data_IF_261407034387
#
_entry.id   IF_261407034387
#
_cell.length_a   1.000
_cell.length_b   1.000
_cell.length_c   1.000
_cell.angle_alpha   90.00
_cell.angle_beta   90.00
_cell.angle_gamma   90.00
#
_symmetry.space_group_name_H-M   'P 1'
#
loop_
_entity.id
_entity.type
_entity.pdbx_description
1 polymer ?
#
# COMPACT_ATOMS: atom_id res chain seq x y z
N UNK A 1 16.20 -3.36 -7.61
CA UNK A 1 17.67 -3.57 -6.82
C UNK A 1 18.02 -3.24 -5.18
N UNK A 2 19.16 -3.81 -4.30
CA UNK A 2 18.99 -3.10 -3.24
C UNK A 2 20.47 -2.54 -3.05
N UNK A 3 20.63 -1.70 -2.10
CA UNK A 3 21.58 -0.30 -1.89
C UNK A 3 21.78 -0.39 -0.74
N UNK A 4 22.83 -1.61 0.06
CA UNK A 4 23.24 -1.52 1.67
C UNK A 4 24.86 -0.79 2.28
N UNK A 5 24.62 -0.86 3.47
CA UNK A 5 26.20 -0.10 3.84
C UNK A 5 26.93 -1.59 4.18
N UNK A 6 26.39 -2.17 4.89
CA UNK A 6 26.95 -3.35 5.37
C UNK A 6 26.22 -4.74 4.69
N UNK A 7 26.97 -6.04 4.54
CA UNK A 7 26.18 -7.46 4.98
C UNK A 7 26.99 -8.22 5.80
N UNK A 8 26.20 -8.59 6.55
CA UNK A 8 26.56 -9.46 7.98
C UNK A 8 27.27 -10.26 7.48
N UNK A 9 28.18 -10.94 8.19
CA UNK A 9 29.20 -12.06 7.70
C UNK A 9 28.06 -13.90 7.47
N UNK A 10 27.50 -13.43 8.61
CA UNK A 10 26.67 -14.29 8.81
C UNK A 10 24.98 -14.02 9.39
N UNK A 11 23.81 -14.63 8.87
CA UNK A 11 22.66 -14.98 9.42
C UNK A 11 22.78 -15.29 11.02
N UNK A 12 21.73 -14.52 12.04
CA UNK A 12 21.77 -15.07 13.13
C UNK A 12 20.49 -14.94 13.87
N UNK A 13 19.32 -15.61 13.20
CA UNK A 13 18.09 -15.98 13.75
C UNK A 13 17.44 -17.08 13.78
N UNK A 14 17.07 -17.48 14.89
CA UNK A 14 16.07 -19.00 15.31
C UNK A 14 15.11 -18.91 13.56
N UNK A 15 14.79 -18.40 13.24
CA UNK A 15 14.15 -17.68 11.77
C UNK A 15 14.63 -18.14 10.55
N UNK A 16 16.10 -17.71 10.16
CA UNK A 16 16.59 -17.72 9.14
C UNK A 16 16.47 -19.23 8.50
N UNK A 17 16.18 -19.30 7.35
CA UNK A 17 16.28 -20.35 6.28
C UNK A 17 17.16 -20.23 5.64
N UNK A 18 17.20 -19.11 5.01
CA UNK A 18 18.36 -18.88 3.91
C UNK A 18 19.21 -16.91 4.51
N UNK A 19 20.54 -17.23 3.82
CA UNK A 19 21.17 -15.99 4.11
C UNK A 19 20.41 -14.77 2.95
N UNK A 20 20.38 -13.60 3.17
CA UNK A 20 20.40 -12.74 2.34
C UNK A 20 21.34 -12.68 0.74
N UNK A 21 22.71 -13.24 1.09
CA UNK A 21 22.98 -12.87 -0.36
C UNK A 21 22.66 -14.20 -1.35
N UNK A 22 22.49 -15.13 -0.36
CA UNK A 22 21.78 -16.30 -1.01
C UNK A 22 20.36 -16.05 -1.70
N UNK A 23 19.25 -15.40 -1.17
CA UNK A 23 18.29 -14.81 -1.34
C UNK A 23 18.35 -14.46 -2.54
N UNK A 24 18.94 -12.93 -2.21
CA UNK A 24 18.71 -11.79 -3.56
C UNK A 24 19.34 -13.09 -4.80
N UNK A 25 20.57 -13.57 -4.86
CA UNK A 25 20.96 -14.47 -6.02
C UNK A 25 19.88 -15.18 -6.43
N UNK A 26 18.77 -15.94 -6.04
CA UNK A 26 17.98 -16.68 -6.21
C UNK A 26 17.16 -15.84 -6.56
N UNK A 27 16.37 -14.96 -6.15
CA UNK A 27 15.34 -13.86 -6.87
C UNK A 27 15.73 -13.28 -7.92
N UNK A 28 17.51 -13.51 -8.21
CA UNK A 28 17.85 -12.50 -9.49
C UNK A 28 17.86 -11.12 -9.24
N UNK A 29 18.49 -10.65 -7.95
CA UNK A 29 18.55 -8.98 -7.64
C UNK A 29 19.43 -8.32 -7.51
N UNK A 30 19.96 -7.23 -8.09
CA UNK A 30 20.76 -6.66 -8.52
C UNK A 30 21.26 -5.65 -6.99
N UNK A 31 21.65 -6.15 -6.59
CA UNK A 31 22.21 -5.38 -5.11
C UNK A 31 23.91 -4.86 -5.17
N UNK A 32 24.16 -3.95 -4.39
CA UNK A 32 25.52 -3.72 -3.97
C UNK A 32 25.36 -2.88 -2.24
N UNK A 33 27.09 -3.16 -1.75
CA UNK A 33 27.34 -3.24 -0.25
C UNK A 33 28.81 -2.25 -0.30
N UNK A 34 28.89 -1.86 0.79
CA UNK A 34 30.45 -1.25 0.92
C UNK A 34 29.94 0.06 0.42
N UNK A 35 29.19 0.88 0.33
CA UNK A 35 28.72 2.59 -0.14
C UNK A 35 28.62 2.85 1.13
N UNK A 36 28.67 4.31 1.11
CA UNK A 36 28.24 5.74 2.52
C UNK A 36 26.55 5.98 1.50
N UNK A 37 26.04 4.84 2.34
CA UNK A 37 24.26 4.88 1.92
C UNK A 37 24.18 6.62 2.82
N UNK A 38 24.85 7.03 4.00
CA UNK A 38 23.98 8.23 4.69
C UNK A 38 24.66 9.18 3.49
N UNK A 39 25.69 9.46 2.78
CA UNK A 39 26.13 10.67 1.46
C UNK A 39 24.86 10.57 0.77
N UNK A 40 24.37 8.90 0.41
CA UNK A 40 23.07 8.77 -0.70
C UNK A 40 22.10 9.45 -0.14
N UNK A 41 21.32 8.77 1.29
CA UNK A 41 19.98 9.62 1.84
C UNK A 41 20.40 11.14 1.98
N UNK A 42 21.58 11.69 2.08
CA UNK A 42 21.48 13.25 1.96
C UNK A 42 21.25 13.99 0.62
N UNK A 43 22.09 13.44 -0.25
CA UNK A 43 21.44 13.86 -1.30
C UNK A 43 20.27 13.93 -2.27
N UNK A 44 19.65 12.93 -1.36
CA UNK A 44 17.91 12.32 -2.06
C UNK A 44 17.04 13.50 -1.72
N UNK A 45 17.58 13.55 0.12
CA UNK A 45 16.45 14.55 1.30
C UNK A 45 16.62 15.89 0.41
N UNK A 46 18.28 16.94 0.22
CA UNK A 46 18.42 17.61 -0.51
C UNK A 46 17.92 17.98 -1.60
N UNK A 47 18.08 17.13 -2.76
CA UNK A 47 17.90 17.15 -4.52
C UNK A 47 16.62 16.52 -4.46
N UNK A 48 15.77 15.59 -3.69
CA UNK A 48 15.25 14.44 -3.98
C UNK A 48 15.37 13.70 -5.06
N UNK A 49 14.22 13.01 -4.86
CA UNK A 49 14.37 11.23 -5.43
C UNK A 49 14.97 11.30 -6.79
N UNK A 50 15.98 10.28 -7.04
CA UNK A 50 16.63 10.09 -8.29
C UNK A 50 16.80 9.09 -8.67
N UNK A 51 16.81 8.55 -10.24
CA UNK A 51 16.40 7.86 -10.85
C UNK A 51 18.42 7.08 -10.89
N UNK A 52 18.50 5.54 -10.56
CA UNK A 52 19.57 5.16 -10.61
C UNK A 52 19.94 3.63 -11.18
N UNK A 53 21.09 3.07 -11.41
CA UNK A 53 21.50 2.53 -12.26
C UNK A 53 22.39 1.41 -11.40
N UNK A 54 22.51 0.43 -10.84
CA UNK A 54 23.29 -0.67 -10.26
C UNK A 54 24.19 -1.81 -11.38
N UNK A 55 25.56 -1.60 -11.66
CA UNK A 55 25.95 -2.82 -12.21
C UNK A 55 26.91 -3.36 -11.66
N UNK A 56 26.93 -4.59 -11.37
CA UNK A 56 27.65 -5.66 -10.88
C UNK A 56 27.86 -6.61 -12.20
N UNK A 57 29.16 -6.94 -12.20
CA UNK A 57 30.04 -8.04 -12.55
C UNK A 57 31.74 -7.16 -12.83
N UNK A 58 32.42 -8.14 -14.03
CA UNK A 58 33.96 -8.29 -13.61
C UNK A 58 33.94 -6.94 -13.55
N UNK A 59 33.69 -5.87 -14.61
CA UNK A 59 33.80 -4.81 -15.19
C UNK A 59 33.00 -3.74 -15.30
N UNK A 60 32.31 -3.52 -14.15
CA UNK A 60 31.09 -2.12 -14.28
C UNK A 60 31.69 -1.33 -15.02
N UNK A 61 30.86 -0.77 -16.10
CA UNK A 61 31.20 0.41 -16.92
C UNK A 61 30.10 1.71 -16.19
N UNK A 62 30.80 2.85 -15.68
CA UNK A 62 30.34 3.75 -14.89
C UNK A 62 29.71 4.59 -16.05
N UNK A 63 29.92 4.95 -17.30
CA UNK A 63 29.00 5.61 -18.65
C UNK A 63 27.80 5.06 -18.81
N UNK A 64 27.49 3.76 -18.92
CA UNK A 64 26.91 2.90 -18.97
C UNK A 64 26.06 3.23 -18.31
N UNK A 65 25.92 2.34 -16.89
CA UNK A 65 25.59 3.16 -15.65
C UNK A 65 24.57 4.36 -15.71
N UNK A 66 25.63 5.14 -16.40
CA UNK A 66 25.14 6.55 -15.96
C UNK A 66 24.01 6.99 -17.11
N UNK A 67 24.76 6.37 -18.31
CA UNK A 67 23.04 6.36 -19.57
C UNK A 67 22.19 5.50 -19.70
N UNK A 68 22.06 4.51 -18.41
CA UNK A 68 20.87 3.88 -18.07
C UNK A 68 19.76 4.81 -16.81
N UNK A 69 20.83 4.96 -16.45
CA UNK A 69 19.99 6.18 -15.25
C UNK A 69 19.40 7.58 -15.66
N UNK A 70 19.85 7.72 -16.93
CA UNK A 70 19.22 9.12 -17.58
C UNK A 70 18.19 8.51 -18.74
N UNK A 71 18.51 7.49 -19.19
CA UNK A 71 17.29 7.21 -19.70
C UNK A 71 15.97 6.60 -19.11
N UNK A 72 16.07 5.62 -18.19
CA UNK A 72 14.49 5.62 -17.64
C UNK A 72 13.92 6.65 -17.39
N UNK A 73 12.39 6.55 -17.94
CA UNK A 73 11.60 7.38 -18.02
C UNK A 73 10.95 8.23 -16.41
N UNK A 74 11.11 7.27 -15.67
CA UNK A 74 10.71 7.80 -14.03
C UNK A 74 9.56 7.63 -14.03
N UNK A 75 9.20 7.39 -12.61
CA UNK A 75 7.80 6.97 -12.08
C UNK A 75 6.41 7.70 -12.08
N UNK A 76 6.91 8.87 -12.69
CA UNK A 76 5.71 9.63 -12.98
C UNK A 76 5.07 9.20 -14.33
N UNK A 77 3.52 9.56 -13.71
CA UNK A 77 2.61 9.34 -15.11
C UNK A 77 2.69 7.41 -15.52
N UNK A 78 3.68 6.66 -14.47
CA UNK A 78 3.59 5.17 -14.84
C UNK A 78 2.58 4.34 -13.90
N UNK A 79 1.63 3.87 -14.83
CA UNK A 79 0.82 2.74 -14.13
C UNK A 79 1.34 1.10 -14.50
N UNK A 80 1.85 1.42 -12.45
CA UNK A 80 2.85 0.33 -12.26
C UNK A 80 1.78 -0.88 -11.75
N UNK A 81 0.65 -0.78 -11.21
CA UNK A 81 -0.27 -1.12 -10.34
C UNK A 81 -0.81 -2.42 -11.40
N UNK A 82 -0.64 -2.18 -13.09
CA UNK A 82 -1.27 -3.34 -13.94
C UNK A 82 0.01 -4.65 -14.18
N UNK A 83 1.15 -3.37 -13.73
CA UNK A 83 2.01 -4.84 -13.86
C UNK A 83 2.42 -5.50 -13.02
N UNK A 84 1.46 -5.64 -11.68
CA UNK A 84 1.95 -6.44 -10.63
C UNK A 84 0.64 -6.58 -9.80
N UNK A 85 -0.34 -6.63 -10.21
CA UNK A 85 -1.63 -6.96 -10.32
C UNK A 85 -1.47 -8.64 -10.63
N UNK A 86 -2.65 -9.52 -9.70
CA UNK A 86 -2.92 -10.94 -10.22
C UNK A 86 -3.59 -10.65 -11.33
N UNK A 87 -3.19 -12.07 -12.46
CA UNK A 87 -3.66 -12.28 -13.78
C UNK A 87 -5.26 -12.58 -13.76
N UNK A 88 -5.72 -13.31 -12.76
CA UNK A 88 -7.07 -14.14 -12.16
C UNK A 88 -7.36 -14.07 -10.93
N UNK A 89 -8.93 -13.87 -11.14
CA UNK A 89 -9.64 -13.79 -9.27
C UNK A 89 -9.06 -15.03 -8.74
N UNK A 90 -8.69 -14.88 -7.67
CA UNK A 90 -8.76 -15.39 -6.51
C UNK A 90 -9.45 -15.70 -5.56
N UNK A 91 -9.80 -16.69 -4.42
CA UNK A 91 -9.67 -16.63 -2.97
C UNK A 91 -8.84 -16.43 -2.21
N UNK A 92 -9.02 -15.86 -0.47
CA UNK A 92 -8.23 -15.58 0.06
C UNK A 92 -8.79 -15.68 1.43
N UNK A 93 -7.99 -16.65 2.46
CA UNK A 93 -8.77 -16.90 3.81
C UNK A 93 -7.31 -17.23 4.86
N UNK A 94 -6.69 -16.59 4.11
CA UNK A 94 -5.29 -17.11 5.34
C UNK A 94 -5.51 -15.72 6.20
N UNK A 95 -5.19 -16.22 7.90
CA UNK A 95 -4.74 -15.13 9.10
C UNK A 95 -3.47 -14.59 8.66
N UNK A 96 -3.11 -13.85 10.04
CA UNK A 96 -1.56 -13.68 10.73
C UNK A 96 -1.22 -14.65 10.77
N UNK A 97 0.53 -14.41 10.45
CA UNK A 97 1.64 -15.22 11.61
C UNK A 97 1.42 -15.18 13.02
N UNK A 98 1.60 -16.11 13.72
CA UNK A 98 1.94 -16.15 15.06
C UNK A 98 3.35 -17.09 15.44
N UNK A 99 4.00 -16.41 16.40
CA UNK A 99 5.30 -17.46 17.07
C UNK A 99 4.88 -18.64 17.50
N UNK A 100 3.73 -18.94 17.89
CA UNK A 100 3.63 -20.33 18.71
C UNK A 100 2.89 -20.88 17.38
N UNK A 101 2.41 -20.64 16.60
CA UNK A 101 1.61 -21.33 15.16
C UNK A 101 2.07 -20.78 14.11
N UNK A 102 3.03 -20.57 13.75
CA UNK A 102 3.58 -19.90 12.47
C UNK A 102 2.32 -19.41 11.20
N UNK A 103 2.37 -19.38 10.21
CA UNK A 103 1.70 -19.38 9.49
C UNK A 103 0.02 -20.26 9.56
N UNK A 104 -1.14 -19.36 9.89
CA UNK A 104 -2.08 -20.73 9.83
C UNK A 104 -2.51 -20.87 8.30
N UNK A 105 -3.02 -22.19 8.47
CA UNK A 105 -3.52 -23.14 7.25
C UNK A 105 -5.17 -21.72 6.80
N UNK A 106 -5.26 -21.93 5.69
CA UNK A 106 -6.49 -20.99 5.35
C UNK A 106 -8.05 -21.48 6.04
N UNK A 107 -8.77 -20.46 6.42
CA UNK A 107 -10.01 -21.01 7.19
C UNK A 107 -11.13 -21.83 5.77
N UNK A 108 -11.79 -21.98 6.48
CA UNK A 108 -13.45 -22.46 5.42
C UNK A 108 -14.24 -21.14 5.31
N UNK A 109 -14.20 -20.61 4.35
CA UNK A 109 -15.33 -19.56 3.93
C UNK A 109 -16.62 -19.54 4.96
N UNK A 110 -16.94 -20.77 5.36
CA UNK A 110 -18.36 -20.32 6.07
C UNK A 110 -17.57 -20.45 7.44
N UNK A 111 -16.34 -19.99 7.82
CA UNK A 111 -16.17 -19.18 9.41
C UNK A 111 -15.71 -17.72 9.14
N UNK A 112 -15.76 -17.24 8.02
CA UNK A 112 -15.82 -15.90 7.58
C UNK A 112 -17.11 -15.06 7.45
N UNK A 113 -17.96 -14.22 8.57
CA UNK A 113 -18.84 -13.65 7.98
C UNK A 113 -19.27 -12.33 7.04
N UNK A 114 -17.50 -12.06 7.07
CA UNK A 114 -18.30 -11.06 6.11
C UNK A 114 -17.40 -11.17 4.47
N UNK A 115 -17.90 -10.88 3.34
CA UNK A 115 -17.19 -11.06 1.74
C UNK A 115 -16.91 -9.58 1.83
N UNK A 116 -15.38 -9.56 1.41
CA UNK A 116 -14.55 -7.96 1.03
C UNK A 116 -13.89 -8.46 -0.35
N UNK A 117 -14.34 -7.65 -1.73
CA UNK A 117 -14.08 -7.76 -2.74
C UNK A 117 -12.35 -7.05 -2.71
N UNK A 118 -11.22 -7.70 -2.91
CA UNK A 118 -10.32 -6.70 -2.77
C UNK A 118 -9.27 -6.23 -4.08
N UNK A 119 -9.25 -4.99 -4.50
CA UNK A 119 -8.65 -4.89 -5.53
C UNK A 119 -7.12 -4.72 -5.58
N UNK A 120 -6.44 -5.80 -6.43
CA UNK A 120 -5.18 -6.40 -6.39
C UNK A 120 -4.42 -5.07 -7.27
N UNK A 121 -3.73 -3.80 -6.42
CA UNK A 121 -2.91 -2.74 -7.41
C UNK A 121 -1.49 -3.23 -6.62
N UNK A 122 -0.79 -4.35 -6.80
CA UNK A 122 0.28 -5.02 -5.95
C UNK A 122 0.29 -5.42 -4.41
N UNK A 123 -1.25 -5.90 -3.94
CA UNK A 123 -1.52 -5.89 -2.96
C UNK A 123 -0.21 -7.01 -1.56
N UNK A 124 0.21 -6.38 -0.56
CA UNK A 124 0.65 -7.13 0.40
C UNK A 124 0.18 -7.82 1.04
N UNK A 125 0.36 -9.07 1.43
CA UNK A 125 -0.40 -10.31 2.03
C UNK A 125 -0.47 -9.64 3.49
N UNK A 126 0.05 -9.25 4.38
CA UNK A 126 -0.44 -8.65 5.75
C UNK A 126 -1.91 -7.74 5.47
N UNK A 127 -1.97 -7.50 4.49
CA UNK A 127 -3.53 -6.68 4.17
C UNK A 127 -4.23 -7.69 4.28
N UNK A 128 -3.89 -8.51 3.55
CA UNK A 128 -5.26 -9.63 3.29
C UNK A 128 -5.34 -10.57 4.67
N UNK A 129 -4.06 -10.85 5.06
CA UNK A 129 -4.33 -11.53 6.52
C UNK A 129 -5.33 -10.70 7.48
N UNK A 130 -4.90 -9.49 7.85
CA UNK A 130 -5.31 -8.93 8.88
C UNK A 130 -7.06 -8.58 8.22
N UNK A 131 -7.37 -8.39 7.11
CA UNK A 131 -8.89 -8.50 6.97
C UNK A 131 -9.76 -9.84 7.13
N UNK A 132 -8.82 -10.63 7.10
CA UNK A 132 -8.88 -12.54 7.27
C UNK A 132 -9.27 -12.09 9.12
N UNK A 133 -8.44 -11.79 9.48
CA UNK A 133 -8.24 -11.92 11.40
C UNK A 133 -9.36 -10.86 11.54
N UNK A 134 -10.02 -10.01 11.53
CA UNK A 134 -11.40 -10.01 11.01
C UNK A 134 -12.57 -9.94 10.99
N UNK A 135 -12.57 -11.61 10.52
CA UNK A 135 -13.67 -12.57 9.83
C UNK A 135 -13.77 -12.04 8.43
N UNK A 136 -13.11 -11.15 7.43
CA UNK A 136 -13.25 -11.21 6.16
C UNK A 136 -12.91 -12.40 5.22
N UNK A 137 -13.86 -12.78 4.41
CA UNK A 137 -13.50 -13.85 3.45
C UNK A 137 -13.00 -12.76 1.86
N UNK A 138 -12.06 -13.12 1.33
CA UNK A 138 -11.54 -11.81 0.33
C UNK A 138 -11.65 -12.57 -1.15
N UNK A 139 -12.33 -12.00 -1.95
CA UNK A 139 -11.82 -12.08 -3.31
C UNK A 139 -11.23 -10.93 -3.66
N UNK A 140 -10.54 -11.48 -4.13
CA UNK A 140 -8.98 -10.40 -5.13
C UNK A 140 -8.83 -10.53 -6.07
N UNK A 141 -9.27 -9.32 -7.40
CA UNK A 141 -9.43 -9.41 -8.31
C UNK A 141 -8.36 -8.47 -8.63
N UNK A 142 -8.44 -8.67 -10.04
CA UNK A 142 -7.02 -7.76 -11.01
C UNK A 142 -7.38 -6.40 -10.97
N UNK A 143 -6.37 -5.16 -11.08
CA UNK A 143 -6.56 -4.07 -10.88
C UNK A 143 -7.41 -3.64 -11.77
N UNK A 144 -7.97 -3.85 -12.84
CA UNK A 144 -8.88 -3.66 -14.02
C UNK A 144 -10.09 -4.20 -14.24
N UNK A 145 -10.62 -5.11 -13.08
CA UNK A 145 -11.99 -5.61 -12.88
C UNK A 145 -12.79 -4.45 -13.11
N UNK A 146 -13.96 -4.71 -13.80
CA UNK A 146 -15.21 -3.24 -13.65
C UNK A 146 -15.84 -3.50 -12.45
N UNK A 147 -16.23 -2.36 -12.29
CA UNK A 147 -16.96 -2.03 -11.26
C UNK A 147 -18.47 -2.98 -10.74
N UNK A 148 -19.26 -3.12 -12.14
CA UNK A 148 -20.03 -3.99 -12.78
C UNK A 148 -20.16 -5.53 -12.31
N UNK A 149 -18.70 -5.85 -12.34
CA UNK A 149 -18.20 -7.91 -11.95
C UNK A 149 -18.10 -7.62 -10.31
N UNK A 150 -17.79 -6.92 -9.82
CA UNK A 150 -17.38 -6.58 -8.56
C UNK A 150 -19.06 -6.39 -7.36
N UNK A 151 -19.86 -5.32 -8.50
CA UNK A 151 -21.05 -5.32 -7.70
C UNK A 151 -21.72 -6.65 -7.74
N UNK A 152 -22.00 -7.43 -8.75
CA UNK A 152 -22.14 -8.70 -9.37
C UNK A 152 -21.90 -9.56 -7.84
N UNK A 153 -20.78 -9.49 -7.63
CA UNK A 153 -20.30 -10.58 -6.44
C UNK A 153 -21.07 -10.29 -4.81
N UNK A 154 -21.80 -8.96 -5.17
CA UNK A 154 -22.34 -8.68 -3.61
C UNK A 154 -21.85 -8.47 -2.39
N UNK A 155 -21.14 -7.78 -2.50
CA UNK A 155 -19.56 -7.46 -1.56
C UNK A 155 -20.26 -6.86 -0.26
N UNK A 156 -19.73 -7.08 0.80
CA UNK A 156 -20.24 -6.67 2.01
C UNK A 156 -19.58 -5.39 2.20
N UNK A 157 -18.58 -5.20 1.55
CA UNK A 157 -17.05 -4.19 1.46
C UNK A 157 -16.35 -4.42 0.56
N UNK A 158 -15.55 -2.87 -0.13
CA UNK A 158 -14.63 -2.89 -1.46
C UNK A 158 -13.59 -2.35 -0.84
N UNK A 159 -12.19 -3.19 -1.00
CA UNK A 159 -11.35 -2.99 -0.34
C UNK A 159 -10.31 -2.32 -1.57
N UNK A 160 -9.28 -1.61 -1.58
CA UNK A 160 -8.51 -1.05 -2.63
C UNK A 160 -7.27 -1.23 -2.03
N UNK A 161 -6.21 -1.95 -2.21
CA UNK A 161 -5.21 -2.16 -1.80
C UNK A 161 -3.89 -1.15 -1.95
N UNK A 162 -2.98 -1.81 -1.66
CA UNK A 162 -1.40 -0.56 -1.83
C UNK A 162 -1.45 -1.12 -3.13
N UNK A 163 -0.01 -0.36 -3.84
CA UNK A 163 0.67 -0.53 -5.16
C UNK A 163 1.78 0.31 -5.62
N UNK A 164 2.60 0.07 -6.71
CA UNK A 164 3.81 0.95 -6.96
C UNK A 164 2.88 2.04 -8.29
N UNK A 165 4.04 2.60 -8.37
CA UNK A 165 3.61 3.84 -9.39
C UNK A 165 2.80 5.28 -9.33
N UNK A 166 2.16 5.89 -10.27
CA UNK A 166 1.60 6.59 -9.79
C UNK A 166 0.03 6.41 -10.18
N UNK A 167 -0.64 6.65 -9.18
CA UNK A 167 -2.52 6.35 -9.13
C UNK A 167 -2.99 7.49 -10.12
N UNK A 168 -2.59 8.50 -10.82
CA UNK A 168 -3.42 9.47 -11.34
C UNK A 168 -3.27 8.78 -13.00
N UNK A 169 -2.75 7.64 -13.68
CA UNK A 169 -2.86 7.48 -15.11
C UNK A 169 -3.95 5.80 -14.87
N UNK A 170 -4.32 5.39 -13.40
CA UNK A 170 -5.38 4.40 -13.60
C UNK A 170 -6.34 4.75 -13.53
N UNK A 171 -6.85 5.34 -14.94
CA UNK A 171 -8.04 5.74 -15.17
C UNK A 171 -9.34 4.40 -14.97
N UNK A 172 -8.93 3.66 -15.40
CA UNK A 172 -10.20 2.00 -15.07
C UNK A 172 -10.47 2.05 -13.70
N UNK A 173 -9.75 1.91 -12.76
CA UNK A 173 -9.92 1.89 -11.18
C UNK A 173 -10.61 3.31 -10.82
N UNK A 174 -10.06 4.31 -11.03
CA UNK A 174 -10.87 5.98 -10.42
C UNK A 174 -12.28 5.60 -10.93
N UNK A 175 -12.69 5.21 -12.23
CA UNK A 175 -14.43 5.00 -12.65
C UNK A 175 -14.97 4.41 -12.08
N UNK A 176 -14.09 3.04 -12.07
CA UNK A 176 -14.80 1.74 -10.69
C UNK A 176 -14.74 2.43 -9.75
N UNK A 177 -14.01 3.13 -8.89
CA UNK A 177 -14.39 3.60 -7.85
C UNK A 177 -15.60 4.57 -7.71
N UNK A 178 -15.22 5.47 -9.07
CA UNK A 178 -16.64 6.28 -8.75
C UNK A 178 -18.06 5.11 -8.61
N UNK A 179 -18.49 4.60 -9.22
CA UNK A 179 -19.50 3.92 -9.59
C UNK A 179 -19.71 3.30 -7.91
N UNK A 180 -18.29 2.45 -7.23
CA UNK A 180 -18.73 2.18 -6.07
C UNK A 180 -19.46 3.05 -4.80
N UNK A 181 -18.93 4.87 -5.08
CA UNK A 181 -19.25 5.32 -4.55
C UNK A 181 -20.57 6.01 -4.58
N UNK A 182 -21.71 5.66 -5.85
CA UNK A 182 -22.85 6.27 -5.81
C UNK A 182 -23.54 5.05 -5.28
N UNK A 183 -23.12 3.61 -4.72
CA UNK A 183 -23.39 2.51 -3.62
C UNK A 183 -23.31 3.47 -2.25
N UNK A 184 -24.37 2.36 -1.15
CA UNK A 184 -23.83 2.72 0.08
C UNK A 184 -22.57 1.23 0.88
N UNK A 185 -21.79 0.68 -0.73
CA UNK A 185 -20.97 -0.29 -0.34
C UNK A 185 -19.66 0.34 0.54
N UNK A 186 -19.49 -0.16 1.55
CA UNK A 186 -18.40 0.47 2.36
C UNK A 186 -16.82 0.34 1.73
N UNK A 187 -16.23 1.58 1.70
CA UNK A 187 -15.13 1.20 1.00
C UNK A 187 -14.11 1.96 1.68
N UNK A 188 -12.94 1.26 1.75
CA UNK A 188 -11.38 1.12 2.55
C UNK A 188 -10.29 1.34 1.32
N UNK A 189 -9.49 1.83 1.57
CA UNK A 189 -8.06 2.40 0.75
C UNK A 189 -7.21 2.45 1.66
N UNK A 190 -5.87 1.48 0.84
CA UNK A 190 -4.27 1.78 2.10
C UNK A 190 -3.68 2.47 0.57
N UNK A 191 -2.63 3.51 1.12
CA UNK A 191 -1.73 4.01 0.55
C UNK A 191 -2.05 4.46 -1.26
N UNK A 192 -2.02 3.52 -2.05
CA UNK A 192 -2.22 3.65 -3.39
C UNK A 192 -3.96 4.17 -3.14
N UNK A 193 -4.49 2.81 -2.87
CA UNK A 193 -6.28 2.82 -2.71
C UNK A 193 -6.66 3.94 -1.87
N UNK A 194 -5.41 5.00 -1.07
CA UNK A 194 -6.29 6.36 -0.40
C UNK A 194 -5.95 7.61 -1.68
N UNK A 195 -4.86 7.34 -2.50
CA UNK A 195 -4.99 8.16 -3.55
C UNK A 195 -5.89 7.82 -4.32
N UNK A 196 -6.24 6.66 -4.70
CA UNK A 196 -7.39 6.24 -6.26
C UNK A 196 -8.77 6.78 -5.29
N UNK A 197 -9.06 6.51 -4.24
CA UNK A 197 -10.34 7.06 -3.37
C UNK A 197 -10.28 8.82 -3.49
N UNK A 198 -8.97 9.65 -3.30
CA UNK A 198 -9.31 10.56 -2.99
C UNK A 198 -8.98 11.24 -4.69
N UNK A 199 -8.78 10.58 -5.76
CA UNK A 199 -8.73 10.91 -6.93
C UNK A 199 -10.34 10.52 -7.75
N UNK A 200 -10.74 9.93 -7.25
CA UNK A 200 -12.12 9.41 -7.40
C UNK A 200 -13.38 10.25 -6.93
N UNK A 201 -12.96 10.99 -5.61
CA UNK A 201 -13.93 11.69 -4.77
C UNK A 201 -13.91 13.36 -5.87
N UNK A 202 -12.84 13.26 -6.61
CA UNK A 202 -12.32 14.74 -7.42
C UNK A 202 -11.06 15.88 -7.01
N UNK A 203 -10.43 15.41 -5.53
CA UNK A 203 -8.95 15.53 -5.12
C UNK A 203 -7.84 15.29 -6.65
N UNK A 204 -6.35 15.89 -5.76
CA UNK A 204 -5.58 15.73 -6.79
C UNK A 204 -4.31 15.20 -5.94
N UNK A 205 -3.54 13.89 -6.61
CA UNK A 205 -1.83 13.58 -5.93
C UNK A 205 -0.95 14.61 -6.87
N UNK A 206 -0.25 14.30 -5.86
CA UNK A 206 1.53 15.28 -6.02
C UNK A 206 2.06 14.55 -6.11
N UNK A 207 3.52 14.52 -7.14
CA UNK A 207 4.67 13.78 -6.65
C UNK A 207 5.70 14.26 -5.48
N UNK A 208 6.03 13.90 -4.36
CA UNK A 208 6.54 14.36 -3.01
C UNK A 208 8.19 14.48 -3.81
N UNK A 209 8.66 15.42 -2.97
CA UNK A 209 10.51 15.49 -3.03
C UNK A 209 10.98 14.10 -3.04
N UNK A 210 10.95 13.29 -2.19
CA UNK A 210 11.43 11.96 -1.78
C UNK A 210 10.58 11.18 -1.26
N UNK A 211 9.08 11.68 -1.04
CA UNK A 211 8.43 10.44 0.14
C UNK A 211 8.46 9.59 1.16
N UNK A 212 7.60 9.24 1.91
CA UNK A 212 7.98 8.78 3.20
C UNK A 212 8.46 7.01 2.87
N UNK A 213 9.08 6.58 3.76
CA UNK A 213 9.69 5.38 3.49
C UNK A 213 10.43 4.77 4.78
N UNK A 214 9.94 4.40 5.41
CA UNK A 214 10.12 4.18 7.11
C UNK A 214 9.10 3.38 7.90
N UNK A 215 9.33 3.32 9.16
CA UNK A 215 8.75 2.74 10.54
C UNK A 215 8.66 3.16 11.13
N UNK A 216 8.94 4.52 11.46
CA UNK A 216 8.86 5.40 12.57
C UNK A 216 8.15 7.25 12.15
N UNK A 217 7.22 6.40 11.48
CA UNK A 217 6.46 7.98 10.87
C UNK A 217 5.42 8.38 11.95
N UNK A 218 5.33 9.85 12.52
CA UNK A 218 4.51 10.32 13.40
C UNK A 218 3.23 10.62 12.67
N UNK A 219 1.88 10.17 12.92
CA UNK A 219 0.43 10.38 12.23
C UNK A 219 -0.87 11.12 13.03
N UNK A 220 -0.85 11.80 13.10
CA UNK A 220 -1.81 12.43 14.54
C UNK A 220 -3.53 11.87 13.91
N UNK A 221 -4.18 11.46 14.62
CA UNK A 221 -5.56 11.37 14.50
C UNK A 221 -6.22 12.93 14.77
N UNK A 222 -6.74 13.53 13.72
CA UNK A 222 -7.30 14.74 13.94
C UNK A 222 -8.67 14.68 14.80
N UNK A 223 -9.64 13.71 14.46
CA UNK A 223 -10.69 13.73 15.22
C UNK A 223 -10.51 13.32 16.63
N UNK A 224 -9.73 12.34 17.33
CA UNK A 224 -9.26 12.15 18.51
C UNK A 224 -7.95 12.40 19.10
N UNK A 225 -7.52 13.40 18.82
CA UNK A 225 -6.12 14.17 19.00
C UNK A 225 -5.16 13.11 19.42
N UNK A 226 -4.84 12.02 19.04
CA UNK A 226 -3.89 11.13 18.80
C UNK A 226 -3.07 11.34 18.16
N UNK A 227 -1.30 10.24 18.65
CA UNK A 227 -0.51 10.23 17.47
C UNK A 227 -0.47 8.44 17.54
N UNK A 228 -0.33 8.16 15.87
CA UNK A 228 0.04 6.78 15.95
C UNK A 228 1.55 7.19 15.48
N UNK A 229 2.38 5.80 15.14
CA UNK A 229 3.98 5.91 14.85
C UNK A 229 3.79 4.68 13.70
N UNK A 230 3.77 4.86 12.39
CA UNK A 230 3.34 4.35 11.37
C UNK A 230 4.49 3.85 10.68
N UNK A 231 3.65 2.76 9.73
CA UNK A 231 4.92 2.50 8.34
C UNK A 231 4.26 3.08 7.00
N UNK A 232 5.65 3.57 6.39
CA UNK A 232 5.21 4.59 5.71
C UNK A 232 5.97 4.12 4.21
N UNK A 233 5.55 4.18 2.75
CA UNK A 233 5.88 3.70 1.74
C UNK A 233 5.06 4.10 0.43
N UNK A 234 5.86 5.58 0.53
CA UNK A 234 4.84 6.04 -0.69
C UNK A 234 5.88 7.40 -1.05
N UNK A 235 5.71 7.25 -2.65
CA UNK A 235 6.38 8.99 -3.21
C UNK A 235 5.53 9.93 -3.72
N UNK A 236 3.87 9.74 -3.82
CA UNK A 236 3.11 10.79 -3.89
C UNK A 236 1.90 10.96 -2.57
N UNK A 237 1.31 11.80 -3.04
CA UNK A 237 0.44 12.35 -1.88
C UNK A 237 -0.43 12.90 -2.29
N UNK A 238 -1.72 12.94 -1.75
CA UNK A 238 -2.85 13.40 -2.04
C UNK A 238 -3.15 15.44 -1.17
N UNK A 239 -2.78 16.43 -2.24
CA UNK A 239 -3.38 17.86 -1.91
C UNK A 239 -4.31 18.04 -0.95
N UNK A 240 -4.50 18.33 -0.02
CA UNK A 240 -5.25 19.05 1.09
C UNK A 240 -5.71 20.00 0.52
N UNK A 241 -5.17 21.00 -0.12
CA UNK A 241 -5.85 22.24 -0.91
C UNK A 241 -6.81 21.78 -1.95
N UNK A 242 -6.93 20.43 -2.49
CA UNK A 242 -7.35 20.24 -3.52
C UNK A 242 -8.91 19.42 -3.08
N UNK A 243 -9.07 19.29 -1.75
CA UNK A 243 -10.32 18.24 -1.09
C UNK A 243 -11.19 18.83 -1.69
N UNK A 244 -12.41 18.19 -2.20
CA UNK A 244 -13.47 18.59 -2.39
C UNK A 244 -14.25 18.74 -1.21
N UNK A 245 -15.60 19.33 -0.85
CA UNK A 245 -16.56 19.35 0.31
C UNK A 245 -16.79 18.45 1.06
N UNK A 246 -16.91 17.07 0.00
CA UNK A 246 -17.42 16.11 0.39
C UNK A 246 -16.26 15.42 1.10
N UNK A 247 -14.48 15.30 0.92
CA UNK A 247 -13.51 14.88 1.59
C UNK A 247 -13.53 15.74 3.00
N UNK A 248 -13.67 15.31 3.97
CA UNK A 248 -13.12 15.44 5.31
C UNK A 248 -11.42 14.97 6.02
N UNK A 249 -10.94 15.81 6.40
CA UNK A 249 -9.37 15.12 6.70
C UNK A 249 -9.56 14.47 8.17
N UNK A 250 -9.30 13.01 8.12
CA UNK A 250 -8.86 12.13 9.58
C UNK A 250 -7.36 12.83 9.63
N UNK A 251 -6.71 12.13 8.98
CA UNK A 251 -4.94 12.24 9.96
C UNK A 251 -4.14 13.00 9.12
N UNK A 252 -2.94 13.37 9.45
CA UNK A 252 -2.13 14.47 8.74
C UNK A 252 -0.60 13.80 9.44
N UNK A 253 0.47 13.83 8.50
CA UNK A 253 1.97 14.08 8.91
C UNK A 253 2.28 14.57 10.19
N UNK A 254 3.05 14.23 11.55
CA UNK A 254 3.64 15.13 12.42
C UNK A 254 5.06 15.63 11.85
N UNK A 255 5.41 14.86 10.77
CA UNK A 255 7.05 15.35 10.45
C UNK A 255 6.24 16.41 8.99
N UNK A 256 6.08 16.46 8.56
CA UNK A 256 5.60 17.51 7.40
C UNK A 256 3.93 18.23 7.08
N UNK A 257 3.63 17.68 8.08
CA UNK A 257 2.18 18.45 7.57
C UNK A 257 1.35 18.13 6.56
N UNK A 258 1.89 16.81 5.65
CA UNK A 258 1.17 16.38 4.66
C UNK A 258 0.00 15.54 5.05
N UNK A 259 -0.66 15.27 4.21
CA UNK A 259 -2.40 14.58 4.50
C UNK A 259 -2.35 13.25 4.34
N UNK A 260 -2.66 12.37 5.06
CA UNK A 260 -2.97 10.75 5.95
C UNK A 260 -3.71 9.98 5.64
N UNK A 261 -5.16 10.97 5.98
CA UNK A 261 -6.31 9.92 6.03
C UNK A 261 -7.06 11.46 5.65
N UNK A 262 -8.16 10.29 4.73
CA UNK A 262 -9.65 11.16 4.67
C UNK A 262 -10.61 9.84 4.91
N UNK A 263 -11.89 10.82 5.11
CA UNK A 263 -13.18 10.34 4.95
C UNK A 263 -14.23 10.83 4.12
N UNK A 264 -15.21 10.05 3.08
CA UNK A 264 -16.27 10.61 2.42
C UNK A 264 -17.17 11.14 3.77
N UNK A 265 -17.84 12.18 3.42
CA UNK A 265 -19.04 12.85 4.33
C UNK A 265 -20.34 12.38 4.33
N UNK A 266 -20.50 12.09 2.98
CA UNK A 266 -21.76 11.59 2.54
C UNK A 266 -22.14 9.86 1.83
N UNK A 267 -20.80 9.33 2.14
CA UNK A 267 -20.70 7.75 1.65
C UNK A 267 -19.81 7.09 2.79
N UNK A 268 -19.92 5.74 3.17
CA UNK A 268 -19.77 4.84 4.07
C UNK A 268 -17.94 4.41 3.36
N UNK A 269 -16.84 5.48 2.98
CA UNK A 269 -15.79 5.38 1.93
C UNK A 269 -14.52 6.20 3.01
N UNK A 270 -13.47 5.36 3.12
CA UNK A 270 -12.29 6.18 4.18
C UNK A 270 -10.94 5.59 3.79
N UNK A 271 -9.63 6.38 3.57
CA UNK A 271 -8.50 5.72 3.65
C UNK A 271 -7.43 6.93 4.34
N UNK A 272 -6.35 5.41 4.29
CA UNK A 272 -5.01 6.10 5.04
C UNK A 272 -4.20 5.91 4.02
N UNK A 273 -2.70 7.08 4.04
CA UNK A 273 -1.66 6.90 3.16
C UNK A 273 -0.41 6.37 3.33
N UNK A 274 -0.80 5.62 4.85
CA UNK A 274 0.36 4.44 5.38
C UNK A 274 0.11 3.63 5.87
N UNK A 275 0.21 2.68 6.03
CA UNK A 275 0.19 0.89 6.01
C UNK A 275 0.39 0.69 7.42
N UNK A 276 -1.31 0.46 7.70
CA UNK A 276 -2.19 -0.11 8.95
C UNK A 276 -1.79 -1.26 9.28
N UNK A 277 -1.68 -2.08 8.03
CA UNK A 277 -1.26 -3.38 7.85
C UNK A 277 0.55 -3.78 8.79
N UNK A 278 1.51 -2.56 8.51
CA UNK A 278 2.68 -2.88 8.89
C UNK A 278 3.47 -3.92 7.83
N UNK A 279 3.97 -4.30 8.43
CA UNK A 279 4.86 -5.98 7.49
C UNK A 279 6.24 -5.04 6.78
N UNK A 280 7.11 -4.42 7.28
CA UNK A 280 7.36 -4.46 8.60
C UNK A 280 6.92 -2.86 9.39
N UNK A 281 7.18 -2.58 10.73
CA UNK A 281 6.93 -1.30 11.31
C UNK A 281 5.83 -1.64 12.60
N UNK A 282 5.39 -0.41 13.02
CA UNK A 282 4.72 -0.83 14.12
C UNK A 282 2.89 -0.91 14.02
N UNK A 283 2.21 -1.64 15.10
CA UNK A 283 0.93 -2.10 14.26
C UNK A 283 -0.29 -0.66 14.98
N UNK A 284 0.72 0.44 15.44
CA UNK A 284 -0.56 1.27 15.99
C UNK A 284 -1.79 2.06 15.25
N UNK A 285 -1.32 1.42 14.00
CA UNK A 285 -2.25 2.08 13.01
C UNK A 285 -3.57 0.90 12.63
N UNK A 286 -2.95 -0.23 13.41
CA UNK A 286 -4.15 -1.33 13.07
C UNK A 286 -5.77 -1.16 13.17
N UNK A 287 -5.84 -0.22 14.02
CA UNK A 287 -7.39 0.23 14.35
C UNK A 287 -8.25 0.27 13.50
N UNK A 288 -7.66 1.01 11.85
CA UNK A 288 -7.83 1.66 11.20
C UNK A 288 -9.11 0.58 10.24
N UNK A 289 -8.28 -0.67 10.52
CA UNK A 289 -9.18 -2.27 9.85
C UNK A 289 -10.67 -2.01 10.39
N UNK A 290 -10.39 -1.64 12.00
CA UNK A 290 -11.75 -2.16 12.73
C UNK A 290 -12.98 -1.57 12.04
N UNK A 291 -12.21 0.12 11.75
CA UNK A 291 -13.66 1.04 11.63
C UNK A 291 -13.88 0.82 9.71
N UNK A 292 -12.84 -0.14 9.04
CA UNK A 292 -13.76 -0.69 8.01
C UNK A 292 -14.64 -1.82 8.51
N UNK A 293 -14.46 -2.70 9.20
CA UNK A 293 -15.50 -3.68 9.78
C UNK A 293 -16.55 -3.17 10.36
N UNK A 294 -16.76 -1.90 11.29
CA UNK A 294 -18.18 -1.40 11.90
C UNK A 294 -18.88 -0.96 10.72
N UNK A 295 -18.15 -0.48 9.72
CA UNK A 295 -18.88 0.01 8.40
C UNK A 295 -19.17 -1.10 7.88
N UNK A 296 -19.10 -2.45 7.81
CA UNK A 296 -19.55 -3.41 6.73
C UNK A 296 -20.74 -4.04 7.42
N UNK A 297 -20.77 -3.89 9.17
CA UNK A 297 -21.71 -4.54 10.03
C UNK A 297 -22.63 -3.39 10.06
N UNK A 298 -22.53 -2.13 9.73
CA UNK A 298 -23.41 -1.25 9.83
C UNK A 298 -24.05 -1.29 8.32
N UNK A 299 -23.43 -1.71 7.29
CA UNK A 299 -24.22 -1.87 5.93
C UNK A 299 -24.60 -3.15 5.79
N UNK A 300 -24.60 -4.38 6.27
CA UNK A 300 -25.36 -5.10 6.58
C UNK A 300 -26.24 -5.10 7.42
N UNK A 301 -26.78 -4.21 8.34
CA UNK A 301 -27.95 -4.32 8.88
C UNK A 301 -28.39 -3.36 8.43
N UNK A 302 -28.48 -2.76 7.60
CA UNK A 302 -29.54 -1.76 6.54
C UNK A 302 -29.64 -2.64 5.38
N UNK A 303 -29.25 -3.61 4.94
CA UNK A 303 -29.81 -4.39 3.78
C UNK A 303 -30.42 -5.32 3.74
N UNK A 304 -30.94 -5.71 5.23
CA UNK A 304 -31.47 -6.62 5.66
C UNK A 304 -33.15 -5.76 6.30
#
# INVERSE_FOLDING_TARGET
GLVIRDLPLIASNFRNTEDLSSYLKRHNIVAIADIDTRKLTRLLREKGAQNGCIIAGDSPDAQLALEKAKAFPGLNGMDLAKEVTTAETYSWTQGSWTLAGDLPEAKAESELPFHVVAYDFGAKRNILRMLVDRGCRLTVVPAQTSAEDVLKMNPDGIFLSNGPGDPAPCDYAIDAIEKFLETDIPVFGICLGHQLLALASGAKTIKMKFGHHGGNHPVKDIDNNVVMITAQNHGFAVDEATLPANLRVTHKSLFDGTLQGIHRTDKPAFSFQGHPEASPGPHDAAPLFDHFIELIELYRQSAK
#
